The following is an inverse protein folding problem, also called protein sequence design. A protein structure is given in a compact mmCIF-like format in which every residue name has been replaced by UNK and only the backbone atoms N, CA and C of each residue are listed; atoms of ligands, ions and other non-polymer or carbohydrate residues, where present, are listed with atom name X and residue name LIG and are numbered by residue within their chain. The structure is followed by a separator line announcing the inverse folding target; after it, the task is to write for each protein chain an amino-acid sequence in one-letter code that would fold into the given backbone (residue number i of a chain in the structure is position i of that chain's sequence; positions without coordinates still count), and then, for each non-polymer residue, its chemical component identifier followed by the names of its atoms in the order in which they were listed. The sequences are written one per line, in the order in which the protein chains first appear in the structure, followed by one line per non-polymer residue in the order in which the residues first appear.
data_IF_454394340679
#
_entry.id   IF_454394340679
#
_cell.length_a   1.000
_cell.length_b   1.000
_cell.length_c   1.000
_cell.angle_alpha   90.00
_cell.angle_beta   90.00
_cell.angle_gamma   90.00
#
_symmetry.space_group_name_H-M   'P 1'
#
loop_
_entity.id
_entity.type
_entity.pdbx_description
1 polymer ?
#
# COMPACT_ATOMS: atom_id res chain seq x y z
N UNK A 1 17.28 3.25 5.02
CA UNK A 1 16.57 3.13 3.61
C UNK A 1 15.53 1.83 4.24
N UNK A 2 14.14 2.29 4.39
CA UNK A 2 13.15 0.91 4.70
C UNK A 2 13.15 0.20 3.71
N UNK A 3 13.65 -0.92 3.77
CA UNK A 3 13.69 -2.46 3.05
C UNK A 3 12.38 -2.69 2.17
N UNK A 4 10.88 -2.42 3.00
CA UNK A 4 9.93 -2.24 2.72
C UNK A 4 9.45 -0.85 0.99
N UNK A 5 10.10 -0.48 1.54
CA UNK A 5 10.05 1.21 0.55
C UNK A 5 10.84 0.37 -1.05
N UNK A 6 12.02 -0.09 -0.79
CA UNK A 6 12.59 -0.77 -1.60
C UNK A 6 11.93 -1.50 -2.76
N UNK A 7 11.29 -2.78 -2.00
CA UNK A 7 10.75 -3.72 -2.10
C UNK A 7 9.22 -2.96 -3.03
N UNK A 8 8.43 -1.46 -2.61
CA UNK A 8 7.63 -1.00 -3.20
C UNK A 8 8.50 -0.39 -4.50
N UNK A 9 9.14 0.48 -5.06
CA UNK A 9 9.78 0.72 -5.87
C UNK A 9 10.37 -0.50 -6.64
N UNK A 10 10.24 -1.36 -6.80
CA UNK A 10 10.53 -1.87 -6.96
C UNK A 10 9.66 -3.08 -7.89
N UNK A 11 8.25 -3.15 -7.51
CA UNK A 11 7.28 -3.63 -7.80
C UNK A 11 6.31 -3.11 -8.66
N UNK A 12 6.57 -1.99 -8.57
CA UNK A 12 6.14 -0.62 -8.98
C UNK A 12 6.53 -0.33 -10.61
N UNK A 13 7.78 -0.47 -10.52
CA UNK A 13 8.87 -0.81 -11.86
C UNK A 13 8.22 -2.17 -12.74
N UNK A 14 7.80 -3.09 -12.63
CA UNK A 14 7.85 -4.55 -12.49
C UNK A 14 6.66 -4.50 -13.06
N UNK A 15 5.37 -3.84 -12.69
CA UNK A 15 4.33 -3.21 -12.81
C UNK A 15 4.29 -2.64 -14.27
N UNK A 16 4.80 -1.38 -13.91
CA UNK A 16 5.32 -0.47 -15.48
C UNK A 16 5.57 -1.07 -16.71
N UNK A 17 6.82 -2.07 -16.30
CA UNK A 17 7.41 -2.70 -18.03
C UNK A 17 6.58 -4.14 -17.89
N UNK A 18 5.37 -4.62 -17.22
CA UNK A 18 4.20 -5.48 -18.01
C UNK A 18 3.51 -4.94 -18.03
N UNK A 19 3.09 -3.61 -18.04
CA UNK A 19 1.25 -2.82 -18.31
C UNK A 19 0.67 -4.00 -17.67
N UNK A 20 1.27 -4.26 -16.20
CA UNK A 20 -0.44 -4.54 -15.71
C UNK A 20 -0.78 -3.16 -15.22
N UNK A 21 -2.07 -3.16 -14.80
CA UNK A 21 -3.53 -2.11 -14.67
C UNK A 21 -3.57 -3.08 -12.68
N UNK A 22 -3.09 -2.50 -11.93
CA UNK A 22 -3.18 -3.08 -10.76
C UNK A 22 -4.41 -2.99 -9.90
N UNK A 23 -5.82 -2.89 -10.67
CA UNK A 23 -7.26 -2.51 -10.15
C UNK A 23 -7.67 -3.25 -11.27
N UNK A 24 -7.07 -3.77 -12.41
CA UNK A 24 -8.06 -4.85 -12.75
C UNK A 24 -7.32 -6.07 -13.39
N UNK A 25 -5.75 -6.57 -13.04
CA UNK A 25 -5.07 -7.58 -12.54
C UNK A 25 -4.46 -7.47 -11.54
N UNK A 26 -5.68 -7.52 -10.31
CA UNK A 26 -4.97 -7.65 -8.84
C UNK A 26 -4.66 -8.79 -8.37
N UNK A 27 -4.63 -9.94 -9.00
CA UNK A 27 -4.63 -11.24 -9.02
C UNK A 27 -2.96 -12.04 -9.51
N UNK A 28 -2.56 -10.88 -10.95
CA UNK A 28 -1.05 -11.14 -11.44
C UNK A 28 -0.28 -9.92 -10.22
N UNK A 29 -0.92 -8.93 -9.97
CA UNK A 29 -0.09 -8.14 -8.64
C UNK A 29 0.10 -8.66 -7.62
N UNK A 30 -0.81 -9.21 -7.19
CA UNK A 30 -0.36 -10.07 -5.67
C UNK A 30 0.55 -10.96 -6.56
N UNK A 31 0.28 -12.01 -6.89
CA UNK A 31 2.07 -13.27 -7.77
C UNK A 31 3.49 -12.01 -7.37
N UNK A 32 2.89 -10.84 -8.06
CA UNK A 32 4.41 -10.40 -8.16
C UNK A 32 4.75 -9.63 -7.00
N UNK A 33 3.77 -9.00 -6.19
CA UNK A 33 4.50 -8.74 -4.95
C UNK A 33 4.82 -9.96 -4.26
N UNK A 34 4.65 -11.44 -3.95
CA UNK A 34 4.93 -12.49 -3.66
C UNK A 34 6.34 -12.87 -3.94
N UNK A 35 6.34 -12.85 -4.98
CA UNK A 35 7.70 -12.82 -6.27
C UNK A 35 8.67 -12.37 -5.78
N UNK A 36 8.53 -10.66 -5.78
CA UNK A 36 9.37 -9.71 -5.06
C UNK A 36 9.81 -9.46 -3.96
N UNK A 37 8.95 -10.17 -2.81
CA UNK A 37 9.06 -9.73 -1.66
C UNK A 37 10.04 -11.13 -1.73
N UNK A 38 9.57 -12.09 -2.19
CA UNK A 38 10.52 -13.70 -1.34
C UNK A 38 12.05 -13.37 -1.75
N UNK A 39 12.52 -12.78 -3.35
CA UNK A 39 13.76 -12.59 -4.32
C UNK A 39 14.22 -11.55 -3.36
N UNK A 40 13.86 -10.45 -2.61
CA UNK A 40 14.17 -9.16 -1.96
C UNK A 40 14.98 -9.76 -0.46
N UNK A 41 14.34 -10.91 0.12
CA UNK A 41 14.87 -11.87 1.57
C UNK A 41 15.65 -12.49 1.23
N UNK A 42 15.67 -13.15 0.75
CA UNK A 42 16.49 -13.95 -0.15
C UNK A 42 18.25 -13.17 -0.37
N UNK A 43 17.64 -12.26 -1.21
CA UNK A 43 18.87 -11.15 -1.27
C UNK A 43 19.57 -10.59 -0.06
N UNK A 44 18.57 -9.86 1.24
CA UNK A 44 18.81 -10.14 1.83
C UNK A 44 19.91 -10.85 2.89
N UNK A 45 19.38 -12.13 2.98
CA UNK A 45 19.65 -12.71 3.45
C UNK A 45 21.63 -13.04 3.45
N UNK A 46 22.17 -12.89 1.80
CA UNK A 46 22.98 -13.02 1.30
C UNK A 46 23.85 -11.55 1.05
N UNK A 47 23.54 -10.97 1.36
CA UNK A 47 23.71 -9.10 1.79
C UNK A 47 23.99 -8.75 2.37
N UNK A 48 24.25 -6.73 1.99
CA UNK A 48 24.41 -5.74 2.63
C UNK A 48 22.74 -4.97 3.07
N UNK A 49 21.97 -6.02 2.42
CA UNK A 49 20.26 -5.46 2.46
C UNK A 49 19.79 -5.27 3.69
N UNK A 50 18.76 -4.05 3.98
CA UNK A 50 18.20 -4.38 5.45
C UNK A 50 17.22 -5.67 5.12
N UNK A 51 16.90 -6.15 6.83
CA UNK A 51 16.02 -6.96 6.50
C UNK A 51 13.96 -6.74 6.45
N UNK A 52 13.69 -7.23 5.78
CA UNK A 52 12.16 -6.63 5.57
C UNK A 52 11.69 -7.13 6.65
N UNK A 53 11.24 -7.71 7.60
CA UNK A 53 10.69 -8.35 8.47
C UNK A 53 9.82 -9.55 8.05
N UNK A 54 8.36 -9.34 8.72
CA UNK A 54 7.90 -10.60 8.61
C UNK A 54 7.09 -10.48 7.57
N UNK A 55 7.30 -11.73 6.43
CA UNK A 55 7.04 -11.85 4.63
C UNK A 55 5.86 -11.23 4.65
N UNK A 56 4.67 -11.92 5.58
CA UNK A 56 2.95 -11.76 5.01
C UNK A 56 2.15 -10.44 5.21
N UNK A 57 3.49 -9.76 6.64
CA UNK A 57 3.28 -8.16 6.58
C UNK A 57 3.79 -7.24 5.68
N UNK A 58 4.92 -7.70 4.99
CA UNK A 58 5.81 -7.11 4.29
C UNK A 58 4.73 -7.18 2.54
N UNK A 59 4.24 -8.82 2.23
CA UNK A 59 3.10 -8.56 0.75
C UNK A 59 2.47 -7.83 1.33
N UNK A 60 1.59 -8.07 2.38
CA UNK A 60 0.20 -7.28 2.41
C UNK A 60 0.41 -5.86 2.49
N UNK A 61 1.58 -5.45 3.17
CA UNK A 61 1.73 -4.00 2.90
C UNK A 61 2.03 -3.48 1.63
N UNK A 62 3.08 -3.98 0.35
CA UNK A 62 3.51 -3.88 -0.20
C UNK A 62 2.22 -3.68 -1.24
N UNK A 63 1.45 -4.90 -1.42
CA UNK A 63 0.22 -4.86 -2.29
C UNK A 63 -0.75 -4.37 -1.82
N UNK A 64 -1.18 -3.31 -0.87
CA UNK A 64 -1.53 -2.42 -0.36
C UNK A 64 -1.03 -1.31 -0.85
N UNK A 65 -0.09 -0.75 -0.88
CA UNK A 65 0.54 -0.05 -2.16
C UNK A 65 0.43 -0.07 -3.49
N UNK A 66 0.53 -1.10 -3.83
CA UNK A 66 0.47 -0.81 -5.02
C UNK A 66 -0.74 -1.19 -6.35
N UNK A 67 -2.04 -2.07 -5.57
CA UNK A 67 -2.94 -2.73 -6.04
C UNK A 67 -4.07 -2.11 -5.13
N UNK A 68 -3.84 -1.98 -4.12
CA UNK A 68 -4.68 -1.17 -2.75
C UNK A 68 -5.03 0.23 -2.64
N UNK A 69 -5.65 1.03 -1.58
CA UNK A 69 -5.28 2.26 -1.16
C UNK A 69 -4.27 2.71 -0.30
N UNK A 70 -2.89 1.83 -0.29
CA UNK A 70 -1.81 1.79 0.27
C UNK A 70 -2.37 1.79 2.28
N UNK A 71 -1.56 2.99 2.70
CA UNK A 71 -1.89 3.11 4.36
C UNK A 71 -3.32 3.41 4.97
N UNK A 72 -4.23 3.62 3.90
CA UNK A 72 -5.76 4.01 4.16
C UNK A 72 -6.64 2.29 3.96
N UNK A 73 -5.77 1.12 3.62
CA UNK A 73 -6.31 -0.34 3.17
C UNK A 73 -7.09 -0.49 4.70
N UNK A 74 -6.27 -0.32 5.60
CA UNK A 74 -6.41 -1.12 6.72
C UNK A 74 -8.09 -0.18 7.30
N UNK A 75 -7.94 1.18 7.29
CA UNK A 75 -9.19 1.61 7.61
C UNK A 75 -10.16 0.90 6.93
N UNK A 76 -9.91 1.10 5.38
CA UNK A 76 -11.72 0.96 4.61
C UNK A 76 -11.58 -0.42 4.26
N UNK A 77 -10.34 -1.81 5.42
CA UNK A 77 -11.22 -3.09 5.29
C UNK A 77 -11.68 -3.08 6.82
N UNK A 78 -11.60 -2.43 7.49
CA UNK A 78 -12.19 -2.47 9.08
C UNK A 78 -13.92 -1.86 8.72
N UNK A 79 -14.32 -3.45 9.44
CA UNK A 79 -16.07 -2.64 9.12
C UNK A 79 -16.93 -1.90 9.68
N UNK A 80 -16.43 -1.63 10.87
CA UNK A 80 -16.73 -1.15 11.35
C UNK A 80 -16.81 0.87 11.52
N UNK A 81 -15.45 0.76 10.47
CA UNK A 81 -15.19 2.10 10.31
C UNK A 81 -16.45 2.38 9.10
N UNK A 82 -17.09 3.95 9.09
CA UNK A 82 -18.86 4.07 8.68
C UNK A 82 -18.20 5.10 7.30
N UNK A 83 -16.95 6.16 7.68
CA UNK A 83 -16.70 7.27 6.54
C UNK A 83 -15.22 7.27 7.08
N UNK A 84 -14.45 8.07 6.12
CA UNK A 84 -12.96 8.26 6.71
C UNK A 84 -12.96 9.70 5.32
N UNK A 85 -12.84 10.56 6.31
CA UNK A 85 -12.23 11.73 5.62
C UNK A 85 -11.03 12.20 5.68
N UNK A 86 -10.54 13.09 4.55
CA UNK A 86 -8.96 13.24 4.43
C UNK A 86 -8.92 14.91 4.35
N UNK A 87 -8.52 15.57 5.07
CA UNK A 87 -9.16 17.46 5.01
C UNK A 87 -7.62 17.69 4.97
N UNK A 88 -6.54 16.92 5.15
CA UNK A 88 -4.80 17.96 4.72
C UNK A 88 -4.35 16.29 5.07
N UNK A 89 -3.03 16.34 4.60
CA UNK A 89 -2.44 14.70 4.52
C UNK A 89 -2.09 14.53 5.74
N UNK A 90 -2.20 15.26 7.23
CA UNK A 90 -2.25 15.13 8.53
C UNK A 90 -3.14 15.27 9.31
N UNK A 91 -4.17 15.35 8.24
CA UNK A 91 -5.72 15.97 9.04
C UNK A 91 -6.92 14.68 8.04
N UNK A 92 -6.56 13.59 9.10
CA UNK A 92 -7.36 12.08 8.07
C UNK A 92 -8.40 12.38 9.35
N UNK A 93 -9.41 11.58 9.51
CA UNK A 93 -10.19 11.03 10.21
C UNK A 93 -11.28 9.96 9.80
N UNK A 94 -11.46 9.41 10.62
CA UNK A 94 -12.81 8.25 10.76
C UNK A 94 -14.22 8.37 11.54
N UNK A 95 -14.93 7.63 11.12
CA UNK A 95 -16.34 7.97 11.80
C UNK A 95 -16.39 6.26 12.23
N UNK A 96 -16.67 5.69 13.67
CA UNK A 96 -16.78 4.66 14.26
C UNK A 96 -18.01 5.13 15.19
N UNK A 97 -19.57 4.24 14.76
CA UNK A 97 -20.41 4.14 16.09
C UNK A 97 -21.23 5.65 15.23
N UNK A 98 -20.77 6.37 14.83
CA UNK A 98 -21.39 8.05 14.54
C UNK A 98 -20.52 8.55 15.21
N UNK A 99 -19.18 8.40 15.67
CA UNK A 99 -18.38 9.46 16.28
C UNK A 99 -17.62 9.54 15.88
N UNK A 100 -16.96 10.59 15.40
CA UNK A 100 -15.33 10.95 14.64
C UNK A 100 -14.58 11.01 15.22
N UNK A 101 -13.37 10.23 15.30
CA UNK A 101 -12.00 10.38 15.46
C UNK A 101 -10.66 10.91 14.33
N UNK A 102 -9.49 11.49 15.34
CA UNK A 102 -7.82 11.78 14.25
C UNK A 102 -7.01 10.87 14.57
N UNK A 103 -7.44 9.92 13.37
CA UNK A 103 -6.07 9.04 13.09
C UNK A 103 -4.79 9.44 13.55
N UNK A 104 -3.48 8.38 13.31
CA UNK A 104 -2.42 8.50 13.72
C UNK A 104 -1.81 8.58 12.74
N UNK A 105 -2.50 8.77 11.61
CA UNK A 105 -2.23 8.21 10.18
C UNK A 105 -1.49 9.47 9.30
N UNK A 106 -0.09 9.98 8.33
CA UNK A 106 -0.26 10.93 7.86
C UNK A 106 0.52 10.27 6.07
N UNK A 107 0.05 10.99 5.65
CA UNK A 107 0.06 11.13 4.33
C UNK A 107 1.05 12.34 3.14
N UNK A 108 1.83 11.60 2.69
CA UNK A 108 2.44 13.00 1.83
C UNK A 108 1.39 13.16 0.47
N UNK A 109 1.61 14.77 0.06
CA UNK A 109 0.63 15.44 -1.11
C UNK A 109 0.48 14.53 -1.98
N UNK A 110 1.94 13.69 -2.46
CA UNK A 110 1.97 12.99 -3.40
C UNK A 110 0.42 11.83 -3.30
N UNK A 111 0.50 11.29 -1.92
CA UNK A 111 -0.34 9.74 -1.86
C UNK A 111 -1.31 10.43 -1.75
N UNK A 112 -1.79 11.68 -1.66
CA UNK A 112 -3.05 12.24 -1.61
C UNK A 112 -3.77 12.21 -2.59
N UNK A 113 -2.81 12.56 -3.56
CA UNK A 113 -3.33 12.71 -5.10
C UNK A 113 -3.18 11.23 -5.99
N UNK A 114 -1.92 10.47 -5.59
CA UNK A 114 -2.49 9.17 -6.02
C UNK A 114 -3.47 8.10 -5.71
N UNK A 115 -3.81 8.43 -4.41
CA UNK A 115 -5.37 8.12 -3.49
C UNK A 115 -6.22 8.33 -4.33
N UNK A 116 -6.57 9.78 -4.89
CA UNK A 116 -7.43 10.33 -5.73
C UNK A 116 -7.91 10.05 -6.90
N UNK A 117 -6.74 10.15 -7.79
CA UNK A 117 -6.34 9.45 -9.17
C UNK A 117 -6.40 7.94 -9.41
N UNK A 118 -6.81 7.17 -8.40
CA UNK A 118 -6.96 5.99 -7.88
C UNK A 118 -8.70 5.58 -7.77
N UNK A 119 -9.15 6.31 -6.87
CA UNK A 119 -10.58 6.43 -6.77
C UNK A 119 -11.68 6.88 -7.96
N UNK A 120 -10.72 7.80 -8.56
CA UNK A 120 -11.86 8.49 -10.03
C UNK A 120 -11.68 7.32 -10.98
N UNK A 121 -10.85 6.56 -10.81
CA UNK A 121 -10.13 5.40 -11.85
C UNK A 121 -11.27 3.91 -11.61
N UNK A 122 -11.96 3.98 -10.29
CA UNK A 122 -12.19 2.79 -10.29
C UNK A 122 -13.96 3.08 -10.20
N UNK A 123 -14.20 4.31 -11.28
CA UNK A 123 -15.77 4.43 -11.80
C UNK A 123 -16.12 3.97 -13.05
#
# INVERSE_FOLDING_TARGET
MDAVRIVEDEVRELIRRRGLDPLRQAGEVRRLVEAAVSDYDERALMGPLPPIGPLEAARRFVFDAVAGFGVLQPLLDDPTIEEVWINAPNEIYVARNGESELTSLSLTDQQVRDLVERMLKSS
#
